data_IF_545863815926
#
_entry.id   IF_545863815926
#
_cell.length_a   1.000
_cell.length_b   1.000
_cell.length_c   1.000
_cell.angle_alpha   90.00
_cell.angle_beta   90.00
_cell.angle_gamma   90.00
#
_symmetry.space_group_name_H-M   'P 1'
#
loop_
_entity.id
_entity.type
_entity.pdbx_description
1 polymer ?
#
# COMPACT_ATOMS: atom_id res chain seq x y z
N UNK A 1 -50.29 -26.65 -8.70
CA UNK A 1 -49.27 -27.00 -8.04
C UNK A 1 -47.79 -26.47 -8.51
N UNK A 2 -47.70 -26.17 -9.74
CA UNK A 2 -46.97 -26.17 -10.88
C UNK A 2 -46.48 -24.64 -10.84
N UNK A 3 -47.08 -24.16 -11.06
CA UNK A 3 -47.22 -22.04 -11.58
C UNK A 3 -46.54 -21.64 -9.87
N UNK A 4 -47.34 -22.41 -8.67
CA UNK A 4 -46.96 -21.35 -7.30
C UNK A 4 -45.37 -21.76 -7.14
N UNK A 5 -44.94 -22.80 -7.21
CA UNK A 5 -43.28 -23.21 -7.41
C UNK A 5 -42.45 -22.37 -8.44
N UNK A 6 -43.27 -22.16 -9.98
CA UNK A 6 -42.52 -21.11 -10.76
C UNK A 6 -42.61 -20.19 -10.02
N UNK A 7 -43.36 -19.10 -9.43
CA UNK A 7 -43.45 -18.02 -8.72
C UNK A 7 -42.23 -18.18 -7.80
N UNK A 8 -42.37 -18.94 -7.03
CA UNK A 8 -41.06 -19.07 -5.94
C UNK A 8 -39.58 -19.27 -6.40
N UNK A 9 -39.69 -19.77 -7.39
CA UNK A 9 -38.32 -19.68 -8.39
C UNK A 9 -37.82 -18.62 -8.91
N UNK A 10 -39.03 -18.01 -9.69
CA UNK A 10 -38.69 -16.72 -9.76
C UNK A 10 -38.26 -15.60 -8.62
N UNK A 11 -39.33 -15.73 -7.75
CA UNK A 11 -38.61 -14.62 -6.04
C UNK A 11 -37.44 -14.96 -5.30
N UNK A 12 -36.84 -16.02 -5.82
CA UNK A 12 -35.85 -16.49 -5.03
C UNK A 12 -34.67 -15.74 -5.76
N UNK A 13 -34.51 -16.03 -7.68
CA UNK A 13 -34.00 -15.49 -8.63
C UNK A 13 -33.83 -14.05 -8.31
N UNK A 14 -35.04 -13.62 -7.84
CA UNK A 14 -35.00 -12.19 -7.73
C UNK A 14 -34.02 -11.82 -6.82
N UNK A 15 -34.50 -12.19 -5.93
CA UNK A 15 -33.55 -11.82 -4.20
C UNK A 15 -32.24 -12.46 -4.47
N UNK A 16 -31.67 -13.43 -5.77
CA UNK A 16 -29.95 -13.70 -5.35
C UNK A 16 -29.33 -12.39 -6.46
N UNK A 17 -30.38 -11.88 -7.33
CA UNK A 17 -29.71 -11.27 -8.40
C UNK A 17 -29.78 -10.08 -7.44
N UNK A 18 -30.73 -9.76 -6.09
CA UNK A 18 -30.63 -8.20 -5.50
C UNK A 18 -29.07 -8.41 -4.76
N UNK A 19 -29.20 -9.64 -4.11
CA UNK A 19 -27.92 -9.77 -3.66
C UNK A 19 -26.73 -9.90 -3.83
N UNK A 20 -26.60 -10.29 -5.39
CA UNK A 20 -25.61 -10.31 -6.13
C UNK A 20 -25.17 -9.05 -6.46
N UNK A 21 -25.88 -8.32 -6.58
CA UNK A 21 -25.92 -6.48 -7.24
C UNK A 21 -25.58 -5.70 -6.00
N UNK A 22 -26.17 -6.08 -4.58
CA UNK A 22 -25.57 -5.22 -3.20
C UNK A 22 -23.92 -5.87 -2.65
N UNK A 23 -23.80 -7.36 -3.05
CA UNK A 23 -22.17 -7.57 -2.63
C UNK A 23 -21.34 -7.04 -3.82
N UNK A 24 -22.16 -6.80 -4.99
CA UNK A 24 -20.83 -5.94 -5.84
C UNK A 24 -20.53 -4.12 -5.59
N UNK A 25 -21.80 -3.85 -5.45
CA UNK A 25 -21.51 -2.37 -4.63
C UNK A 25 -20.52 -2.15 -3.50
N UNK A 26 -20.94 -3.45 -2.60
CA UNK A 26 -20.25 -3.05 -1.85
C UNK A 26 -18.58 -3.45 -1.68
N UNK A 27 -18.57 -4.66 -2.77
CA UNK A 27 -17.07 -5.07 -3.07
C UNK A 27 -16.28 -3.53 -3.75
N UNK A 28 -16.95 -2.80 -4.16
CA UNK A 28 -16.69 -1.70 -4.99
C UNK A 28 -16.27 -0.56 -4.20
N UNK A 29 -16.88 -0.48 -3.45
CA UNK A 29 -16.53 0.17 -2.35
C UNK A 29 -15.64 0.38 -1.27
N UNK A 30 -15.55 -0.95 -0.63
CA UNK A 30 -14.43 -1.45 -0.18
C UNK A 30 -13.00 -1.25 -1.04
N UNK A 31 -13.06 -1.36 -2.24
CA UNK A 31 -11.94 -1.70 -3.16
C UNK A 31 -11.45 0.16 -3.15
N UNK A 32 -12.29 0.89 -3.28
CA UNK A 32 -12.35 2.34 -2.78
C UNK A 32 -11.83 2.64 -2.30
N UNK A 33 -12.26 2.10 -0.89
CA UNK A 33 -11.63 2.78 0.91
C UNK A 33 -10.15 2.19 0.72
N UNK A 34 -10.06 1.13 0.20
CA UNK A 34 -8.51 0.55 0.18
C UNK A 34 -7.61 1.42 -0.80
N UNK A 35 -7.92 1.63 -1.58
CA UNK A 35 -7.47 3.00 -2.49
C UNK A 35 -7.12 4.42 -1.70
N UNK A 36 -8.30 4.71 -1.28
CA UNK A 36 -8.45 5.67 -0.53
C UNK A 36 -6.87 5.55 0.88
N UNK A 37 -7.13 4.59 1.39
CA UNK A 37 -5.86 3.86 2.49
C UNK A 37 -4.60 4.49 2.29
N UNK A 38 -4.43 3.38 0.43
CA UNK A 38 -3.34 3.30 0.07
C UNK A 38 -2.19 4.83 -0.32
N UNK A 39 -3.91 6.04 -0.97
CA UNK A 39 -2.98 7.18 -1.07
C UNK A 39 -2.31 7.86 0.15
N UNK A 40 -3.01 7.70 1.28
CA UNK A 40 -2.95 8.21 2.40
C UNK A 40 -1.65 7.87 3.05
N UNK A 41 -1.34 6.59 2.73
CA UNK A 41 -0.14 5.47 3.18
C UNK A 41 1.20 6.59 2.54
N UNK A 42 0.70 6.88 0.85
CA UNK A 42 1.64 7.28 0.14
C UNK A 42 2.42 8.42 0.40
N UNK A 43 1.19 9.21 0.94
CA UNK A 43 1.45 10.55 1.16
C UNK A 43 2.10 10.54 2.91
N UNK A 44 1.73 9.93 3.57
CA UNK A 44 3.08 9.94 4.64
C UNK A 44 4.10 9.63 4.21
N UNK A 45 4.42 8.74 3.51
CA UNK A 45 5.93 7.90 3.14
C UNK A 45 6.93 9.20 2.76
N UNK A 46 5.88 10.12 1.82
CA UNK A 46 6.53 11.11 0.96
C UNK A 46 6.59 12.40 1.89
N UNK A 47 5.71 12.65 2.70
CA UNK A 47 5.89 13.77 4.37
C UNK A 47 6.77 13.15 4.80
N UNK A 48 7.52 11.81 4.87
CA UNK A 48 7.83 11.12 5.86
C UNK A 48 9.36 11.21 4.93
N UNK A 49 9.23 11.74 4.02
CA UNK A 49 10.68 11.49 2.89
C UNK A 49 11.36 13.10 2.76
N UNK A 50 9.90 13.88 2.59
CA UNK A 50 10.66 15.49 2.82
C UNK A 50 11.21 15.61 4.38
N UNK A 51 10.56 15.52 4.98
CA UNK A 51 10.94 15.75 6.65
C UNK A 51 12.50 15.24 6.88
N UNK A 52 12.46 13.54 6.58
CA UNK A 52 14.00 13.64 6.74
C UNK A 52 15.03 14.21 5.75
N UNK A 53 14.56 14.65 4.19
CA UNK A 53 15.78 15.76 3.59
C UNK A 53 16.03 16.99 4.26
N UNK A 54 15.02 16.97 4.94
CA UNK A 54 15.44 18.41 5.92
C UNK A 54 16.06 18.80 6.46
N UNK A 55 16.15 17.38 7.53
CA UNK A 55 17.08 16.69 8.16
C UNK A 55 18.61 16.43 8.21
N UNK A 56 18.24 15.79 6.87
CA UNK A 56 19.79 16.10 6.54
C UNK A 56 20.66 17.09 5.96
N UNK A 57 19.55 17.73 5.67
CA UNK A 57 20.03 19.41 5.47
C UNK A 57 21.17 20.08 6.60
N UNK A 58 20.41 19.57 7.84
CA UNK A 58 20.84 20.56 9.01
C UNK A 58 21.99 19.23 9.52
N UNK A 59 22.00 18.17 9.55
CA UNK A 59 23.14 17.17 9.78
C UNK A 59 23.13 16.14 8.41
N UNK A 60 23.90 16.35 7.85
CA UNK A 60 24.44 16.00 6.66
C UNK A 60 25.37 14.87 7.25
N UNK A 61 24.78 13.19 6.52
CA UNK A 61 25.07 12.21 6.78
C UNK A 61 26.18 11.79 5.84
N UNK A 62 27.57 10.61 6.27
CA UNK A 62 28.13 10.35 5.16
C UNK A 62 27.30 8.67 4.48
N UNK A 63 27.58 8.49 3.57
CA UNK A 63 26.55 7.49 2.91
C UNK A 63 27.34 6.36 3.13
N UNK A 64 28.87 6.13 3.88
CA UNK A 64 29.38 5.03 4.68
C UNK A 64 28.92 4.74 5.74
N UNK A 65 28.36 5.70 6.48
CA UNK A 65 28.11 5.20 7.76
C UNK A 65 26.55 5.06 7.77
N UNK A 66 25.77 5.38 7.10
CA UNK A 66 24.35 4.83 6.47
C UNK A 66 24.69 3.64 6.26
N UNK A 67 25.41 2.86 5.46
CA UNK A 67 25.60 1.67 4.89
C UNK A 67 25.91 0.71 6.34
N UNK A 68 26.84 1.31 7.15
CA UNK A 68 27.28 0.69 8.15
C UNK A 68 26.25 0.31 9.32
N UNK A 69 25.14 1.45 9.45
CA UNK A 69 24.30 1.17 9.99
C UNK A 69 23.32 0.36 9.67
N UNK A 70 22.74 0.53 8.48
CA UNK A 70 22.13 -1.00 7.62
C UNK A 70 22.60 -2.05 7.74
N UNK A 71 23.77 -2.42 7.64
CA UNK A 71 24.53 -3.50 7.75
C UNK A 71 24.39 -4.01 9.25
N UNK A 72 24.51 -3.10 10.32
CA UNK A 72 24.51 -3.88 11.62
C UNK A 72 23.06 -4.13 12.14
N UNK A 73 22.02 -3.16 11.71
CA UNK A 73 20.44 -3.47 12.34
C UNK A 73 19.61 -4.35 11.78
N UNK A 74 20.51 -4.74 10.08
CA UNK A 74 19.36 -5.64 8.82
C UNK A 74 19.74 -7.13 9.72
N UNK A 75 21.05 -7.77 10.43
CA UNK A 75 21.40 -9.47 10.34
C UNK A 75 20.62 -10.28 9.42
N UNK A 76 20.69 -9.56 8.36
CA UNK A 76 19.69 -10.06 7.25
C UNK A 76 20.80 -10.92 6.00
N UNK A 77 20.48 -12.94 6.50
CA UNK A 77 21.87 -13.49 5.92
C UNK A 77 21.49 -13.11 3.99
N UNK A 78 21.01 -12.30 3.52
CA UNK A 78 20.52 -11.80 1.77
C UNK A 78 21.03 -10.05 2.04
N UNK A 79 21.50 -9.70 2.84
CA UNK A 79 22.20 -8.52 2.77
C UNK A 79 21.36 -7.06 2.88
N UNK A 80 21.16 -6.07 2.34
CA UNK A 80 19.95 -4.96 2.53
C UNK A 80 19.73 -4.81 1.28
N UNK A 81 18.34 -5.27 1.11
CA UNK A 81 17.55 -4.86 -0.17
C UNK A 81 17.99 -4.12 -1.00
N UNK A 82 18.17 -4.27 -2.55
CA UNK A 82 18.67 -3.21 -3.54
C UNK A 82 17.38 -1.85 -3.26
N UNK A 83 16.50 -2.01 -2.86
CA UNK A 83 15.28 -0.92 -3.20
C UNK A 83 15.93 0.36 -1.84
N UNK A 84 16.31 -0.79 -1.08
CA UNK A 84 16.29 0.18 0.42
C UNK A 84 17.68 0.67 0.53
N UNK A 85 18.51 0.17 -0.42
CA UNK A 85 19.45 0.84 -0.98
C UNK A 85 19.60 2.47 -1.56
N UNK A 86 18.66 2.00 -2.45
CA UNK A 86 18.61 3.12 -3.71
C UNK A 86 18.16 4.03 -3.31
N UNK A 87 16.60 3.95 -2.17
CA UNK A 87 16.38 5.08 -1.45
C UNK A 87 16.96 5.61 -0.17
N UNK A 88 17.63 4.88 0.26
CA UNK A 88 18.63 6.08 1.00
C UNK A 88 19.86 6.42 0.84
N UNK A 89 20.49 6.22 -0.90
CA UNK A 89 21.05 6.83 -1.83
C UNK A 89 20.30 8.20 -1.70
N UNK A 90 19.75 7.94 -2.37
CA UNK A 90 18.61 9.17 -3.37
C UNK A 90 18.78 9.95 -2.26
N UNK A 91 17.92 9.91 -0.48
CA UNK A 91 17.74 10.51 0.45
C UNK A 91 18.97 11.55 1.02
N UNK A 92 20.14 10.39 0.95
CA UNK A 92 21.30 11.25 1.46
C UNK A 92 22.33 12.43 0.39
N UNK A 93 22.26 11.51 -0.57
CA UNK A 93 23.09 12.44 -2.37
C UNK A 93 22.47 13.01 -2.93
N UNK A 94 20.98 12.65 -2.92
CA UNK A 94 19.84 12.98 -3.93
C UNK A 94 20.14 12.79 -5.31
N UNK A 95 21.37 11.63 -5.69
CA UNK A 95 20.97 11.33 -6.82
C UNK A 95 20.04 9.88 -6.96
N UNK A 96 19.47 9.72 -7.76
CA UNK A 96 18.80 8.90 -8.38
C UNK A 96 19.33 7.98 -9.18
N UNK A 97 19.56 6.59 -8.54
CA UNK A 97 20.24 6.01 -9.42
C UNK A 97 19.18 5.12 -10.95
#
# INVERSE_FOLDING_TARGET
MSELMLNQIQHMLHNVSDAVQTMGDQSSHNLEVVMGALDDIAANVMATQAVVAVLLKKFPLEMAEVEAWLNQDIQNPNGIPTTTLAVTRYLVTGQKD
#
